data_IF_385400574389
#
_entry.id   IF_385400574389
#
_cell.length_a   1.000
_cell.length_b   1.000
_cell.length_c   1.000
_cell.angle_alpha   90.00
_cell.angle_beta   90.00
_cell.angle_gamma   90.00
#
_symmetry.space_group_name_H-M   'P 1'
#
loop_
_entity.id
_entity.type
_entity.pdbx_description
1 polymer ?
#
# COMPACT_ATOMS: atom_id res chain seq x y z
N UNK A 1 30.61 -75.83 30.63
CA UNK A 1 29.36 -76.66 30.22
C UNK A 1 28.30 -75.68 29.08
N UNK A 2 28.13 -75.82 28.16
CA UNK A 2 26.91 -75.22 27.70
C UNK A 2 25.54 -74.80 28.08
N UNK A 3 25.07 -73.77 28.04
CA UNK A 3 23.38 -73.49 27.14
C UNK A 3 23.09 -72.12 27.14
N UNK A 4 23.20 -71.07 25.95
CA UNK A 4 22.61 -70.74 24.98
C UNK A 4 21.08 -70.47 25.56
N UNK A 5 20.92 -69.90 26.19
CA UNK A 5 18.75 -68.97 25.78
C UNK A 5 19.46 -67.63 25.08
N UNK A 6 18.51 -67.45 23.92
CA UNK A 6 18.30 -66.61 23.16
C UNK A 6 16.77 -65.56 23.77
N UNK A 7 17.56 -63.75 24.27
CA UNK A 7 16.61 -63.04 24.02
C UNK A 7 16.58 -62.13 23.08
N UNK A 8 15.80 -61.99 21.76
CA UNK A 8 15.38 -60.94 21.33
C UNK A 8 14.89 -59.84 21.60
N UNK A 9 15.82 -58.61 21.30
CA UNK A 9 14.72 -57.13 21.67
C UNK A 9 15.49 -56.82 20.30
N UNK A 10 14.55 -56.72 19.17
CA UNK A 10 14.65 -54.98 18.37
C UNK A 10 14.39 -53.91 19.19
N UNK A 11 15.53 -53.83 18.63
CA UNK A 11 16.00 -52.03 19.32
C UNK A 11 16.00 -51.34 17.87
N UNK A 12 14.65 -51.27 17.03
CA UNK A 12 14.37 -50.01 16.37
C UNK A 12 14.79 -48.78 16.87
N UNK A 13 16.01 -47.99 16.93
CA UNK A 13 16.36 -46.81 17.40
C UNK A 13 15.56 -46.25 16.24
N UNK A 14 14.33 -45.59 16.81
CA UNK A 14 13.37 -44.46 16.27
C UNK A 14 14.45 -43.22 15.50
N UNK A 15 13.91 -43.27 14.61
CA UNK A 15 14.59 -42.16 13.66
C UNK A 15 13.70 -40.91 14.27
N UNK A 16 13.99 -40.15 15.10
CA UNK A 16 13.12 -38.79 15.39
C UNK A 16 14.16 -37.49 14.71
N UNK A 17 14.05 -37.37 13.58
CA UNK A 17 14.69 -36.50 12.86
C UNK A 17 13.34 -35.39 13.02
N UNK A 18 12.90 -34.64 14.23
CA UNK A 18 11.79 -33.82 14.26
C UNK A 18 12.50 -32.13 13.60
N UNK A 19 12.62 -32.62 12.49
CA UNK A 19 12.73 -30.77 10.96
C UNK A 19 11.79 -30.67 11.61
N UNK A 20 11.41 -29.61 12.50
CA UNK A 20 10.77 -28.71 13.10
C UNK A 20 10.66 -27.65 11.87
N UNK A 21 9.79 -27.97 10.83
CA UNK A 21 9.76 -26.57 9.98
C UNK A 21 9.42 -25.63 10.42
N UNK A 22 9.88 -25.07 11.08
CA UNK A 22 9.36 -23.39 10.88
C UNK A 22 9.40 -22.46 10.06
N UNK A 23 8.03 -22.30 9.53
CA UNK A 23 7.89 -21.84 8.09
C UNK A 23 8.34 -20.54 8.96
N UNK A 24 9.36 -19.21 8.21
CA UNK A 24 9.54 -18.04 8.03
C UNK A 24 8.26 -17.66 7.39
N UNK A 25 7.20 -16.73 7.79
CA UNK A 25 5.90 -16.00 7.52
C UNK A 25 7.12 -15.18 6.92
N UNK A 26 7.24 -15.05 5.82
CA UNK A 26 7.78 -13.92 5.10
C UNK A 26 7.13 -13.11 4.60
N UNK A 27 6.94 -11.27 4.84
CA UNK A 27 5.76 -10.53 4.25
C UNK A 27 5.59 -10.61 2.86
N UNK A 28 5.11 -10.19 2.28
CA UNK A 28 4.83 -10.01 0.58
C UNK A 28 5.66 -8.39 0.17
N UNK A 29 6.20 -8.65 -0.61
CA UNK A 29 6.40 -7.60 -1.36
C UNK A 29 5.47 -6.13 -1.61
N UNK A 30 5.78 -4.54 -1.45
CA UNK A 30 4.97 -3.99 -1.35
C UNK A 30 4.36 -3.73 -2.99
N UNK A 31 3.41 -3.43 -3.00
CA UNK A 31 2.36 -3.22 -4.64
C UNK A 31 3.17 -2.23 -4.87
N UNK A 32 3.06 -2.27 -6.09
CA UNK A 32 3.37 -0.62 -6.82
C UNK A 32 2.14 0.09 -7.01
N UNK A 33 1.03 -0.46 -7.01
CA UNK A 33 -0.55 -0.07 -7.30
C UNK A 33 -1.49 -1.23 -6.85
N UNK A 34 -2.61 -0.64 -7.19
CA UNK A 34 -4.22 -1.34 -7.08
C UNK A 34 -4.39 -2.14 -8.30
N UNK A 35 -5.37 -3.44 -8.29
CA UNK A 35 -5.93 -3.80 -8.97
C UNK A 35 -5.10 -4.21 -10.47
N UNK A 36 -5.58 -3.84 -11.36
CA UNK A 36 -4.27 -4.07 -12.79
C UNK A 36 -3.45 -2.36 -13.00
N UNK A 37 -3.77 -1.67 -12.17
CA UNK A 37 -2.94 -0.10 -12.29
C UNK A 37 -1.69 -0.22 -11.56
N UNK A 38 -0.59 0.74 -12.18
CA UNK A 38 0.59 0.23 -11.63
C UNK A 38 0.92 1.69 -11.74
N UNK A 39 2.35 1.84 -10.77
CA UNK A 39 3.12 3.05 -11.34
C UNK A 39 3.88 2.97 -11.94
N UNK A 40 4.28 4.25 -12.78
CA UNK A 40 5.45 3.96 -13.93
C UNK A 40 4.35 3.36 -15.57
N UNK A 41 3.03 3.34 -15.20
CA UNK A 41 1.84 3.38 -16.39
C UNK A 41 2.17 4.87 -17.25
N UNK A 42 1.77 4.54 -18.37
CA UNK A 42 1.63 5.63 -19.37
C UNK A 42 -0.22 6.09 -19.45
N UNK A 43 -0.40 7.50 -19.59
CA UNK A 43 -2.05 7.53 -19.65
C UNK A 43 -2.56 6.32 -20.45
N UNK A 44 -2.59 6.05 -21.79
CA UNK A 44 -3.26 5.16 -22.59
C UNK A 44 -3.00 3.51 -22.09
N UNK A 45 -2.05 3.11 -21.39
CA UNK A 45 -2.11 2.00 -20.74
C UNK A 45 -2.62 2.08 -19.20
N UNK A 46 -2.93 3.28 -18.97
CA UNK A 46 -3.69 3.43 -17.42
C UNK A 46 -5.38 3.28 -17.45
N UNK A 47 -5.67 3.69 -18.89
CA UNK A 47 -6.87 3.79 -19.53
C UNK A 47 -7.64 2.88 -19.69
N UNK A 48 -6.82 1.94 -20.41
CA UNK A 48 -6.91 0.38 -21.01
C UNK A 48 -7.06 -0.35 -20.10
N UNK A 49 -6.11 -0.27 -18.83
CA UNK A 49 -6.50 -1.04 -17.20
C UNK A 49 -7.84 -0.65 -16.76
N UNK A 50 -8.32 0.50 -16.22
CA UNK A 50 -9.40 1.00 -15.84
C UNK A 50 -10.54 0.44 -16.95
N UNK A 51 -10.58 0.52 -17.94
CA UNK A 51 -11.86 0.15 -18.62
C UNK A 51 -11.97 -1.69 -19.18
N UNK A 52 -11.03 -2.26 -18.15
CA UNK A 52 -11.27 -3.78 -18.00
C UNK A 52 -11.53 -4.05 -17.04
N UNK A 53 -11.24 -2.86 -15.80
CA UNK A 53 -11.56 -3.38 -14.57
C UNK A 53 -13.10 -2.12 -14.30
N UNK A 54 -13.84 -2.98 -13.94
CA UNK A 54 -15.08 -2.32 -13.53
C UNK A 54 -15.40 -2.04 -12.67
N UNK A 55 -14.61 -2.25 -11.14
CA UNK A 55 -14.71 -1.45 -10.14
C UNK A 55 -14.06 0.04 -9.71
N UNK A 56 -13.45 0.26 -10.96
CA UNK A 56 -12.89 1.84 -11.07
C UNK A 56 -13.97 2.83 -11.55
N UNK A 57 -15.05 2.30 -12.59
CA UNK A 57 -15.81 3.14 -13.07
C UNK A 57 -15.47 3.96 -13.81
N UNK A 58 -14.09 4.04 -14.41
CA UNK A 58 -13.60 4.60 -15.35
C UNK A 58 -14.45 4.77 -16.93
N UNK A 59 -14.85 6.16 -17.07
CA UNK A 59 -16.04 6.49 -18.04
C UNK A 59 -15.16 6.57 -19.48
N UNK A 60 -13.83 6.72 -19.56
CA UNK A 60 -13.23 7.25 -20.80
C UNK A 60 -12.85 8.55 -20.74
N UNK A 61 -12.66 9.39 -21.78
CA UNK A 61 -11.65 10.80 -22.00
C UNK A 61 -12.84 11.81 -21.13
N UNK A 62 -13.86 11.27 -20.73
CA UNK A 62 -14.65 12.54 -19.82
C UNK A 62 -13.92 12.66 -18.56
N UNK A 63 -13.20 11.55 -18.35
CA UNK A 63 -13.26 11.44 -16.56
C UNK A 63 -11.14 11.93 -16.75
N UNK A 64 -10.79 12.43 -18.03
CA UNK A 64 -9.19 12.98 -17.99
C UNK A 64 -9.17 14.40 -17.81
N UNK A 65 -8.08 14.72 -17.15
CA UNK A 65 -7.81 16.58 -17.28
C UNK A 65 -6.61 16.88 -17.19
N UNK A 66 -6.37 17.90 -17.73
CA UNK A 66 -5.24 18.73 -17.70
C UNK A 66 -4.93 19.71 -16.46
N UNK A 67 -3.76 19.23 -15.45
CA UNK A 67 -3.36 19.67 -14.38
C UNK A 67 -2.91 21.13 -14.58
N UNK A 68 -3.09 22.18 -14.01
CA UNK A 68 -2.04 23.41 -14.30
C UNK A 68 -0.58 22.87 -13.92
N UNK A 69 0.33 23.62 -14.67
CA UNK A 69 1.87 22.86 -14.44
C UNK A 69 2.39 22.77 -16.16
N UNK A 70 3.52 21.90 -15.99
CA UNK A 70 4.10 21.84 -16.79
C UNK A 70 3.96 20.22 -16.76
N UNK A 71 2.97 19.47 -18.39
CA UNK A 71 3.03 18.07 -18.45
C UNK A 71 2.05 16.96 -17.42
N UNK A 72 0.76 17.76 -16.43
CA UNK A 72 0.36 16.78 -15.51
C UNK A 72 -1.13 16.69 -16.39
N UNK A 73 -1.00 15.40 -15.80
CA UNK A 73 -2.44 14.91 -16.44
C UNK A 73 -2.97 14.11 -14.99
N UNK A 74 -4.69 14.09 -14.97
CA UNK A 74 -5.40 13.34 -14.04
C UNK A 74 -6.30 12.65 -14.21
N UNK A 75 -6.54 11.64 -14.16
CA UNK A 75 -8.04 10.91 -14.52
C UNK A 75 -8.49 10.42 -12.79
N UNK A 76 -9.49 10.65 -13.07
CA UNK A 76 -10.39 10.97 -11.51
C UNK A 76 -12.31 9.70 -11.90
N UNK A 77 -11.57 8.67 -11.31
CA UNK A 77 -13.00 7.63 -11.36
C UNK A 77 -14.31 7.41 -10.13
N UNK A 78 -15.12 7.49 -10.42
CA UNK A 78 -16.58 7.32 -9.16
C UNK A 78 -15.90 6.43 -8.55
N UNK A 79 -15.50 5.12 -8.83
CA UNK A 79 -15.53 3.83 -8.51
C UNK A 79 -16.45 3.31 -8.41
N UNK A 80 -16.82 1.93 -7.38
CA UNK A 80 -18.16 1.16 -7.32
C UNK A 80 -17.76 0.20 -5.94
N UNK A 81 -18.57 -0.12 -5.55
CA UNK A 81 -18.79 -1.59 -4.30
C UNK A 81 -17.83 -0.89 -3.13
N UNK A 82 -16.48 -1.23 -3.49
CA UNK A 82 -15.79 -0.89 -2.29
C UNK A 82 -14.88 0.36 -2.50
N UNK A 83 -15.12 0.54 -3.58
CA UNK A 83 -14.26 1.87 -4.41
C UNK A 83 -15.25 3.25 -4.31
N UNK A 84 -14.79 4.72 -3.97
CA UNK A 84 -15.41 5.38 -4.09
C UNK A 84 -14.64 6.33 -4.95
N UNK A 85 -14.51 7.20 -5.17
CA UNK A 85 -13.38 8.19 -6.30
C UNK A 85 -12.09 7.74 -6.25
N UNK A 86 -11.59 7.35 -7.21
CA UNK A 86 -10.11 7.24 -6.93
C UNK A 86 -9.49 8.51 -8.16
N UNK A 87 -8.15 8.42 -7.92
CA UNK A 87 -7.81 9.48 -9.05
C UNK A 87 -5.97 9.16 -9.13
N UNK A 88 -5.71 9.14 -10.86
CA UNK A 88 -4.17 8.86 -10.91
C UNK A 88 -3.44 9.90 -11.41
N UNK A 89 -2.43 10.31 -10.82
CA UNK A 89 -1.85 11.51 -11.47
C UNK A 89 -0.48 11.15 -12.16
N UNK A 90 -0.57 11.92 -13.26
CA UNK A 90 0.79 11.78 -13.65
C UNK A 90 1.21 13.06 -14.27
N UNK A 91 2.87 12.33 -14.06
CA UNK A 91 4.26 13.45 -14.13
C UNK A 91 4.89 13.26 -15.25
N UNK A 92 4.97 13.72 -16.47
CA UNK A 92 5.72 13.96 -17.09
C UNK A 92 5.00 12.86 -18.32
N UNK A 93 3.95 12.59 -18.53
CA UNK A 93 3.05 11.23 -18.83
C UNK A 93 3.32 9.89 -18.11
N UNK A 94 3.76 9.90 -17.30
CA UNK A 94 4.07 8.51 -16.16
C UNK A 94 3.64 8.74 -14.82
N UNK A 95 2.49 7.72 -14.69
CA UNK A 95 2.08 7.47 -13.39
C UNK A 95 2.37 7.69 -11.99
N UNK A 96 2.21 8.46 -11.65
CA UNK A 96 3.53 8.74 -10.07
C UNK A 96 2.05 8.71 -9.11
N UNK A 97 0.95 8.86 -8.99
CA UNK A 97 0.77 8.91 -8.13
C UNK A 97 -0.96 8.13 -8.26
N UNK A 98 -1.13 6.95 -7.35
CA UNK A 98 -2.53 6.16 -7.47
C UNK A 98 -2.95 6.63 -6.09
N UNK A 99 -4.04 7.39 -6.06
CA UNK A 99 -5.19 6.95 -5.01
C UNK A 99 -6.37 6.80 -5.15
N UNK A 100 -6.28 5.38 -4.03
CA UNK A 100 -7.72 4.90 -3.96
C UNK A 100 -8.71 5.35 -2.73
N UNK A 101 -9.81 6.07 -2.91
CA UNK A 101 -10.42 6.41 -1.65
C UNK A 101 -11.48 4.68 -1.75
N UNK A 102 -11.79 4.37 -0.24
CA UNK A 102 -12.46 3.34 -0.64
C UNK A 102 -13.86 3.90 0.67
N UNK A 103 -14.86 3.26 -0.04
CA UNK A 103 -15.91 3.38 0.56
C UNK A 103 -15.82 3.16 2.29
N UNK A 104 -16.64 4.23 2.91
CA UNK A 104 -16.64 3.74 4.37
C UNK A 104 -17.88 3.52 4.53
N UNK A 105 -18.82 3.25 4.25
CA UNK A 105 -20.22 2.91 4.35
C UNK A 105 -19.80 1.13 4.47
N UNK A 106 -19.08 0.85 3.56
CA UNK A 106 -18.78 -1.05 3.13
C UNK A 106 -16.99 -0.93 4.37
N UNK A 107 -16.21 -0.24 3.92
CA UNK A 107 -15.16 -0.93 4.80
C UNK A 107 -14.56 0.33 6.04
N UNK A 108 -13.83 -0.39 7.08
CA UNK A 108 -13.38 0.91 8.16
C UNK A 108 -11.95 0.70 7.73
N UNK A 109 -11.44 1.71 8.48
CA UNK A 109 -9.82 1.89 8.67
C UNK A 109 -9.12 0.80 9.15
N UNK A 110 -9.45 0.55 10.44
CA UNK A 110 -8.87 -0.57 11.02
C UNK A 110 -8.62 -1.95 10.70
N UNK A 111 -10.04 -2.78 9.77
CA UNK A 111 -9.69 -3.97 8.74
C UNK A 111 -9.11 -3.48 7.90
N UNK A 112 -8.74 -2.11 6.93
CA UNK A 112 -7.76 -2.35 6.38
C UNK A 112 -6.22 -2.06 6.24
N UNK A 113 -6.28 -1.38 7.97
CA UNK A 113 -4.80 -1.43 8.60
C UNK A 113 -4.21 -2.73 9.40
N UNK A 114 -4.94 -3.44 9.32
CA UNK A 114 -4.77 -4.85 9.74
C UNK A 114 -4.32 -5.66 9.25
N UNK A 115 -5.27 -5.74 7.71
CA UNK A 115 -4.92 -6.28 6.82
C UNK A 115 -3.04 -6.01 5.57
N UNK A 116 -3.48 -4.59 6.33
CA UNK A 116 -2.63 -4.28 5.10
C UNK A 116 -1.08 -4.76 6.15
N UNK A 117 -1.14 -4.85 7.73
CA UNK A 117 -0.03 -5.51 8.74
C UNK A 117 0.10 -6.40 8.66
N UNK A 118 -0.71 -7.49 8.17
CA UNK A 118 -0.76 -8.69 8.21
C UNK A 118 0.25 -9.34 7.03
N UNK A 119 -0.33 -8.23 6.18
CA UNK A 119 0.44 -9.08 4.48
C UNK A 119 1.94 -8.44 4.18
N UNK A 120 2.38 -7.43 4.58
CA UNK A 120 3.35 -6.20 4.91
C UNK A 120 4.29 -6.05 5.55
N UNK A 121 3.54 -6.29 7.17
CA UNK A 121 4.72 -6.07 8.67
C UNK A 121 3.85 -4.88 8.87
N UNK A 122 4.85 -4.35 10.31
CA UNK A 122 4.30 -3.42 10.69
C UNK A 122 4.74 -1.60 9.67
N UNK A 123 3.94 -0.47 9.65
CA UNK A 123 4.15 0.23 8.69
C UNK A 123 5.36 1.02 9.30
N UNK A 124 6.71 1.52 8.73
CA UNK A 124 7.83 2.61 9.02
C UNK A 124 7.77 3.61 9.26
N UNK A 125 6.31 4.44 9.30
CA UNK A 125 5.79 5.38 9.93
C UNK A 125 4.21 5.06 10.41
N UNK A 126 4.65 6.39 11.47
CA UNK A 126 3.04 5.65 11.96
C UNK A 126 2.63 6.98 12.69
N UNK A 127 1.28 7.91 12.20
CA UNK A 127 1.31 9.47 13.15
C UNK A 127 -0.70 8.84 12.87
N UNK A 128 -1.08 9.99 13.93
CA UNK A 128 -2.63 10.12 14.15
C UNK A 128 -3.27 10.03 12.75
N UNK A 129 -2.89 10.61 11.44
CA UNK A 129 -3.09 11.18 10.30
C UNK A 129 -2.96 10.05 9.04
N UNK A 130 -1.82 8.93 9.22
CA UNK A 130 -1.32 8.20 8.26
C UNK A 130 -0.54 6.97 8.78
N UNK A 131 -0.24 5.65 8.11
CA UNK A 131 0.24 4.74 8.08
C UNK A 131 0.75 4.39 6.89
N UNK A 132 2.45 4.21 6.44
CA UNK A 132 3.05 4.54 6.21
C UNK A 132 4.08 3.32 5.63
N UNK A 133 4.46 2.54 4.06
CA UNK A 133 5.49 1.66 4.15
C UNK A 133 5.87 1.77 3.24
N UNK A 134 7.60 1.60 3.12
CA UNK A 134 7.67 2.26 2.24
C UNK A 134 8.73 0.97 1.13
N UNK A 135 9.03 0.73 -0.03
CA UNK A 135 10.29 -0.56 -0.39
C UNK A 135 9.95 -0.27 -2.03
N UNK A 136 11.35 -0.64 -2.15
CA UNK A 136 11.13 -1.19 -3.88
C UNK A 136 11.57 0.50 -4.78
N UNK A 137 11.01 1.61 -4.30
CA UNK A 137 10.58 2.46 -4.54
C UNK A 137 9.32 3.21 -4.88
N UNK A 138 8.22 2.28 -3.60
CA UNK A 138 7.00 2.87 -3.69
C UNK A 138 6.80 3.16 -2.37
N UNK A 139 6.15 4.57 -2.11
CA UNK A 139 5.79 4.90 -0.91
C UNK A 139 4.18 4.32 -1.18
N UNK A 140 3.59 3.19 0.11
CA UNK A 140 2.19 3.18 0.64
C UNK A 140 1.98 3.91 1.65
N UNK A 141 1.09 4.45 1.25
CA UNK A 141 0.26 5.42 2.52
C UNK A 141 -1.44 5.36 3.25
N UNK A 142 -1.96 4.36 4.21
CA UNK A 142 -3.10 4.47 4.76
C UNK A 142 -3.42 6.04 5.30
N UNK A 143 -4.54 6.54 4.73
CA UNK A 143 -4.45 7.89 5.82
C UNK A 143 -5.61 7.45 5.81
N UNK A 144 -6.21 8.80 7.03
CA UNK A 144 -7.63 8.86 7.29
C UNK A 144 -8.02 9.88 6.75
N UNK A 145 -9.09 9.56 6.17
CA UNK A 145 -10.35 8.77 6.73
C UNK A 145 -10.23 7.21 6.03
N UNK A 146 -10.39 7.39 4.67
CA UNK A 146 -10.15 5.99 4.76
C UNK A 146 -9.65 6.12 3.09
N UNK A 147 -8.36 6.43 2.85
CA UNK A 147 -7.43 6.44 1.86
C UNK A 147 -6.18 5.59 1.54
N UNK A 148 -6.26 4.82 0.60
CA UNK A 148 -5.28 3.77 0.46
C UNK A 148 -4.18 4.43 -0.87
N UNK A 149 -3.13 4.89 -0.54
CA UNK A 149 -2.20 6.03 -1.57
C UNK A 149 -1.31 4.84 -2.15
N UNK A 150 0.00 4.98 -3.54
CA UNK A 150 0.87 4.79 -3.84
C UNK A 150 1.36 5.81 -4.35
N UNK A 151 2.46 6.03 -4.20
CA UNK A 151 3.59 6.81 -4.44
C UNK A 151 4.99 6.58 -5.24
N UNK A 152 5.18 7.15 -6.14
CA UNK A 152 6.33 6.89 -6.74
C UNK A 152 7.55 7.44 -5.65
N UNK A 153 8.64 6.69 -5.24
CA UNK A 153 9.46 7.63 -3.96
C UNK A 153 10.32 8.62 -4.66
N UNK A 154 10.67 8.85 -5.54
CA UNK A 154 10.93 10.76 -5.89
C UNK A 154 9.97 11.63 -6.04
N UNK A 155 8.55 11.14 -6.50
CA UNK A 155 7.88 11.76 -6.71
C UNK A 155 7.24 12.69 -5.11
N UNK A 156 7.63 11.25 -4.01
CA UNK A 156 6.78 11.16 -2.76
C UNK A 156 8.36 12.59 -1.97
N UNK A 157 9.22 12.63 -2.31
CA UNK A 157 10.83 13.23 -1.67
C UNK A 157 10.39 14.51 -2.35
N UNK A 158 9.63 14.66 -3.60
CA UNK A 158 9.80 16.08 -3.73
C UNK A 158 8.40 16.89 -3.48
N UNK A 159 6.96 16.13 -3.19
CA UNK A 159 6.34 16.76 -2.30
C UNK A 159 6.71 16.65 -0.71
N UNK A 160 7.27 16.21 -0.27
CA UNK A 160 7.88 16.64 1.11
C UNK A 160 8.63 17.46 1.19
N UNK A 161 9.56 17.81 0.35
CA UNK A 161 9.76 19.00 0.80
C UNK A 161 9.49 19.87 0.14
N UNK A 162 8.16 19.86 -1.01
CA UNK A 162 7.54 21.23 -0.76
C UNK A 162 6.57 21.20 0.45
N UNK A 163 6.35 20.43 1.24
CA UNK A 163 5.36 20.38 2.21
C UNK A 163 5.91 20.92 3.61
N UNK A 164 7.29 20.45 3.81
CA UNK A 164 8.14 20.78 5.15
C UNK A 164 8.08 22.40 5.10
N UNK A 165 8.28 23.04 4.46
CA UNK A 165 8.72 24.61 3.68
C UNK A 165 7.18 24.96 4.46
N UNK A 166 6.13 24.69 3.77
CA UNK A 166 4.51 24.81 4.52
C UNK A 166 4.10 24.73 5.79
N UNK A 167 4.97 23.42 6.04
CA UNK A 167 4.70 22.91 7.83
C UNK A 167 4.96 23.67 9.15
N UNK A 168 6.47 24.23 8.54
CA UNK A 168 7.01 25.57 9.83
C UNK A 168 6.43 26.42 10.49
N UNK A 169 5.22 27.12 8.98
CA UNK A 169 4.02 28.10 8.92
C UNK A 169 3.15 27.82 10.16
N UNK A 170 2.35 26.35 9.86
CA UNK A 170 1.38 26.02 10.27
C UNK A 170 1.81 25.79 11.71
N UNK A 171 2.83 25.07 12.23
CA UNK A 171 3.58 24.56 13.39
C UNK A 171 3.74 25.66 14.03
N UNK A 172 4.32 27.10 14.28
CA UNK A 172 4.86 27.98 14.21
C UNK A 172 2.89 28.80 15.12
N UNK A 173 2.12 28.49 13.81
CA UNK A 173 0.94 29.08 14.09
C UNK A 173 0.07 28.17 15.44
N UNK A 174 0.23 27.04 14.88
CA UNK A 174 -0.39 25.77 16.31
C UNK A 174 0.14 26.26 17.60
N UNK A 175 1.53 26.45 17.79
CA UNK A 175 2.49 26.61 19.14
C UNK A 175 1.47 27.97 19.46
N UNK A 176 1.49 28.84 18.81
CA UNK A 176 0.82 30.07 19.18
C UNK A 176 -0.67 29.90 19.62
N UNK A 177 -1.41 29.01 19.00
CA UNK A 177 -3.06 28.95 19.69
C UNK A 177 -2.83 28.04 20.78
N UNK A 178 -1.90 27.03 20.82
CA UNK A 178 -1.73 26.35 22.23
C UNK A 178 -1.13 27.00 23.53
N UNK A 179 -0.24 27.82 23.08
CA UNK A 179 0.21 29.06 24.40
C UNK A 179 -1.16 30.16 24.37
N UNK A 180 -1.84 30.16 23.36
CA UNK A 180 -2.62 31.47 23.92
C UNK A 180 -4.26 30.55 24.84
N UNK A 181 -4.34 29.65 24.81
CA UNK A 181 -5.31 28.77 25.85
C UNK A 181 -4.44 28.87 27.59
#
# INVERSE_FOLDING_TARGET
MRRFFTYRFAAALCLCTCFAAVRAFAFEPLPAGYGSVRLGMTVEETKAALLKEPAFGYRGERDVSLLPGENRTLIETSGTLFLAECWFQFDEGTLSVITINLNKEQIDYYSVFSTLCEKYGEPGTLSPQKSEWTADGVVMTLERPLTLKYTDSAVFEKLQESATVRQSAVEYTRDLFLKSL
#
